data_IF_188895604453
#
_entry.id   IF_188895604453
#
_cell.length_a   1.000
_cell.length_b   1.000
_cell.length_c   1.000
_cell.angle_alpha   90.00
_cell.angle_beta   90.00
_cell.angle_gamma   90.00
#
_symmetry.space_group_name_H-M   'P 1'
#
loop_
_entity.id
_entity.type
_entity.pdbx_description
1 polymer ?
#
# COMPACT_ATOMS: atom_id res chain seq x y z
N UNK A 1 20.10 0.70 1.22
CA UNK A 1 19.15 1.35 1.20
C UNK A 1 17.44 0.60 1.32
N UNK A 2 16.80 0.26 2.50
CA UNK A 2 15.50 -0.16 2.29
C UNK A 2 14.76 0.51 2.25
N UNK A 3 13.89 0.00 0.90
CA UNK A 3 12.61 0.94 0.40
C UNK A 3 11.38 -0.18 1.68
N UNK A 4 10.57 0.78 2.25
CA UNK A 4 9.20 -0.91 2.78
C UNK A 4 7.81 0.34 2.40
N UNK A 5 6.70 0.23 2.46
CA UNK A 5 5.22 0.15 2.68
C UNK A 5 4.31 -0.15 3.32
N UNK A 6 3.27 -0.11 3.36
CA UNK A 6 1.94 -0.34 4.10
C UNK A 6 0.91 0.03 2.80
N UNK A 7 0.00 -0.71 2.65
CA UNK A 7 -1.43 -0.42 2.01
C UNK A 7 -2.53 -1.33 2.67
N UNK A 8 -3.53 -0.75 2.15
CA UNK A 8 -4.86 -0.64 2.98
C UNK A 8 -5.81 0.10 1.81
N UNK A 9 -7.26 -0.63 2.03
CA UNK A 9 -7.83 0.31 1.24
C UNK A 9 -9.58 -0.41 2.43
N UNK A 10 -9.70 0.62 2.41
CA UNK A 10 -10.70 1.28 3.55
C UNK A 10 -11.87 1.46 2.82
N UNK A 11 -13.39 0.99 3.69
CA UNK A 11 -14.55 1.76 3.48
C UNK A 11 -14.72 3.15 3.70
N UNK A 12 -14.43 4.12 2.90
CA UNK A 12 -14.42 5.20 2.64
C UNK A 12 -15.81 5.56 2.76
N UNK A 13 -16.63 5.92 3.91
CA UNK A 13 -18.07 6.20 4.36
C UNK A 13 -18.95 7.09 3.15
N UNK A 14 -18.72 7.16 1.61
CA UNK A 14 -19.80 7.37 0.77
C UNK A 14 -20.79 6.38 0.43
N UNK A 15 -22.12 6.23 1.21
CA UNK A 15 -22.78 5.68 0.60
C UNK A 15 -23.28 5.33 -0.53
N UNK A 16 -23.15 6.72 -1.29
CA UNK A 16 -23.55 6.78 -3.06
C UNK A 16 -23.14 6.31 -4.10
N UNK A 17 -21.24 6.37 -3.71
CA UNK A 17 -20.71 5.66 -5.17
C UNK A 17 -20.18 3.87 -5.08
N UNK A 18 -19.98 3.68 -3.34
CA UNK A 18 -19.75 2.48 -2.99
C UNK A 18 -18.28 2.33 -3.28
N UNK A 19 -17.31 3.03 -3.85
CA UNK A 19 -16.34 3.14 -3.96
C UNK A 19 -15.09 3.02 -2.85
N UNK A 20 -14.09 2.32 -2.74
CA UNK A 20 -13.18 2.29 -1.70
C UNK A 20 -12.19 3.34 -1.60
N UNK A 21 -11.46 3.55 -0.50
CA UNK A 21 -10.26 4.54 -0.70
C UNK A 21 -8.69 3.78 -0.41
N UNK A 22 -8.01 3.52 -1.43
CA UNK A 22 -6.68 3.02 -1.61
C UNK A 22 -5.51 3.98 -0.91
N UNK A 23 -4.60 3.47 0.11
CA UNK A 23 -3.80 4.15 1.07
C UNK A 23 -2.39 3.37 0.73
N UNK A 24 -1.39 4.19 0.77
CA UNK A 24 -0.22 3.76 1.13
C UNK A 24 0.63 4.76 1.47
N UNK A 25 1.91 3.93 2.87
CA UNK A 25 2.96 5.01 3.13
C UNK A 25 4.06 4.17 2.90
N UNK A 26 4.77 5.13 2.56
CA UNK A 26 6.40 4.43 2.04
C UNK A 26 7.23 5.34 2.96
N UNK A 27 8.68 4.24 3.86
CA UNK A 27 9.90 4.90 4.13
C UNK A 27 10.64 4.49 4.03
N UNK A 28 11.88 5.28 3.85
CA UNK A 28 13.03 4.61 3.48
C UNK A 28 13.98 4.42 4.82
N UNK A 29 14.44 3.68 5.12
CA UNK A 29 14.59 2.86 6.58
C UNK A 29 13.54 2.93 7.82
N UNK A 30 13.60 4.16 8.75
CA UNK A 30 12.84 4.14 9.47
C UNK A 30 11.95 5.79 9.29
N UNK A 31 12.01 6.07 8.29
CA UNK A 31 11.57 7.71 8.10
C UNK A 31 10.51 7.32 6.91
N UNK A 32 9.21 8.12 6.91
CA UNK A 32 8.33 8.34 5.76
C UNK A 32 8.72 9.34 4.82
N UNK A 33 8.24 8.67 3.80
CA UNK A 33 9.50 9.66 3.11
C UNK A 33 8.14 10.04 1.62
N UNK A 34 7.10 9.03 1.93
CA UNK A 34 5.97 9.09 0.79
C UNK A 34 4.71 8.77 1.44
N UNK A 35 3.34 8.93 1.12
CA UNK A 35 1.79 8.90 1.04
C UNK A 35 1.63 9.52 0.52
N UNK A 36 -0.14 8.39 0.36
CA UNK A 36 -1.23 8.79 -0.08
C UNK A 36 -2.68 8.22 0.26
N UNK A 37 -3.40 8.82 -0.03
CA UNK A 37 -5.09 8.67 0.14
C UNK A 37 -5.54 8.75 -1.30
N UNK A 38 -6.06 7.50 -1.79
CA UNK A 38 -6.60 8.24 -3.21
C UNK A 38 -8.03 7.41 -3.50
N UNK A 39 -9.15 7.89 -3.77
CA UNK A 39 -10.31 7.18 -3.92
C UNK A 39 -10.28 6.18 -5.24
N UNK A 40 -10.83 4.88 -5.12
CA UNK A 40 -10.32 3.89 -6.04
C UNK A 40 -11.60 4.63 -7.51
N UNK A 41 -11.38 4.25 -8.56
CA UNK A 41 -11.73 4.45 -9.58
C UNK A 41 -12.86 3.94 -9.87
N UNK A 42 -12.56 2.45 -9.71
CA UNK A 42 -13.51 1.48 -9.63
C UNK A 42 -14.39 0.71 -8.58
N UNK A 43 -15.12 0.25 -8.48
CA UNK A 43 -16.10 -0.30 -7.22
C UNK A 43 -15.71 -2.26 -7.65
N UNK A 44 -15.05 -2.55 -6.25
CA UNK A 44 -14.71 -3.45 -5.77
C UNK A 44 -15.83 -4.36 -5.47
N UNK A 45 -15.62 -5.59 -5.95
CA UNK A 45 -16.39 -5.91 -5.68
C UNK A 45 -16.21 -7.59 -3.93
N UNK A 46 -15.30 -7.27 -3.90
CA UNK A 46 -15.23 -7.87 -2.48
C UNK A 46 -14.07 -6.70 -1.93
N UNK A 47 -13.99 -7.26 -0.34
CA UNK A 47 -12.77 -6.71 0.37
C UNK A 47 -11.02 -6.85 -0.59
N UNK A 48 -11.36 -8.61 -0.31
CA UNK A 48 -9.83 -8.56 -1.43
C UNK A 48 -9.80 -8.17 -2.91
N UNK A 49 -10.76 -7.92 -3.32
CA UNK A 49 -10.05 -7.63 -4.52
C UNK A 49 -9.94 -5.69 -4.28
N UNK A 50 -10.89 -4.86 -3.72
CA UNK A 50 -10.49 -3.81 -2.74
C UNK A 50 -8.78 -3.48 -2.49
N UNK A 51 -8.22 -4.57 -1.47
CA UNK A 51 -7.27 -4.78 -1.28
C UNK A 51 -6.03 -4.77 -2.33
N UNK A 52 -6.33 -5.66 -3.57
CA UNK A 52 -5.55 -5.87 -4.47
C UNK A 52 -5.58 -4.98 -5.39
N UNK A 53 -6.85 -3.84 -5.42
CA UNK A 53 -6.28 -2.77 -6.16
C UNK A 53 -5.67 -1.52 -5.53
N UNK A 54 -5.73 -1.58 -4.58
CA UNK A 54 -4.32 -0.78 -3.45
C UNK A 54 -3.30 -1.08 -3.80
N UNK A 55 -2.98 -2.47 -3.67
CA UNK A 55 -1.38 -3.11 -3.67
C UNK A 55 -1.17 -3.30 -4.90
N UNK A 56 -2.28 -3.05 -6.13
CA UNK A 56 -1.50 -2.58 -7.27
C UNK A 56 -1.32 -0.98 -7.67
N UNK A 57 -1.84 0.12 -6.81
CA UNK A 57 -1.46 0.87 -6.91
C UNK A 57 -0.26 1.72 -6.55
N UNK A 58 0.09 0.94 -4.80
CA UNK A 58 1.30 0.48 -4.27
C UNK A 58 2.49 0.31 -5.19
N UNK A 59 2.20 -0.96 -5.71
CA UNK A 59 3.59 -1.44 -6.75
C UNK A 59 3.57 -0.31 -8.16
N UNK A 60 2.59 0.29 -8.31
CA UNK A 60 3.20 1.87 -9.42
C UNK A 60 3.77 2.32 -8.78
N UNK A 61 3.78 3.13 -7.09
CA UNK A 61 4.38 3.88 -6.79
C UNK A 61 6.13 3.33 -6.30
N UNK A 62 5.71 1.77 -6.24
CA UNK A 62 7.60 1.45 -5.16
C UNK A 62 8.44 1.02 -6.86
N UNK A 63 7.64 1.20 -7.89
CA UNK A 63 7.97 1.11 -9.30
C UNK A 63 8.70 2.69 -9.78
N UNK A 64 8.45 3.27 -9.63
CA UNK A 64 8.33 5.06 -9.56
C UNK A 64 9.50 5.46 -8.93
N UNK A 65 9.20 4.93 -7.61
CA UNK A 65 10.27 5.18 -6.62
C UNK A 65 11.97 4.85 -6.85
N UNK A 66 11.56 3.27 -6.88
CA UNK A 66 12.49 2.48 -7.33
C UNK A 66 13.56 3.13 -8.39
N UNK A 67 12.80 3.60 -9.15
CA UNK A 67 13.78 4.15 -10.75
C UNK A 67 14.26 5.52 -10.05
N UNK A 68 13.33 6.20 -9.69
CA UNK A 68 14.28 7.63 -8.47
C UNK A 68 15.84 6.96 -7.82
N UNK A 69 15.37 6.51 -6.58
CA UNK A 69 16.58 5.75 -6.22
C UNK A 69 18.02 5.20 -6.83
N UNK A 70 17.27 4.63 -7.75
CA UNK A 70 18.91 4.03 -8.37
C UNK A 70 19.03 4.87 -8.66
N UNK A 71 18.55 5.76 -10.16
CA UNK A 71 19.42 7.13 -10.54
C UNK A 71 19.90 8.11 -9.56
N UNK A 72 19.70 8.20 -8.75
CA UNK A 72 19.81 8.88 -7.38
C UNK A 72 21.18 8.55 -6.76
N UNK A 73 21.25 7.50 -6.23
CA UNK A 73 22.13 6.74 -5.88
C UNK A 73 22.98 5.86 -6.62
N UNK A 74 22.82 5.29 -7.80
CA UNK A 74 23.26 4.58 -8.51
C UNK A 74 23.64 3.15 -8.19
N UNK A 75 22.87 2.56 -7.05
CA UNK A 75 22.78 1.43 -6.56
C UNK A 75 21.34 0.71 -6.98
N UNK A 76 21.98 -0.78 -7.30
CA UNK A 76 20.20 -1.65 -7.61
C UNK A 76 19.56 -1.61 -6.00
N UNK A 77 18.24 -1.47 -5.92
CA UNK A 77 17.43 -1.82 -4.69
C UNK A 77 17.41 -3.01 -4.59
N UNK A 78 17.08 -3.67 -3.35
CA UNK A 78 16.27 -4.89 -3.01
C UNK A 78 15.30 -5.02 -2.97
N UNK A 79 14.50 -6.15 -3.43
CA UNK A 79 13.21 -5.95 -3.50
C UNK A 79 12.21 -5.36 -2.64
N UNK A 80 10.87 -4.16 -2.71
CA UNK A 80 10.46 -3.16 -1.84
C UNK A 80 9.61 -4.47 -0.67
N UNK A 81 9.58 -4.30 0.16
CA UNK A 81 9.02 -4.84 0.99
C UNK A 81 7.44 -4.22 1.72
N UNK A 82 6.32 -4.54 1.16
CA UNK A 82 4.69 -4.08 0.97
C UNK A 82 4.24 -5.02 2.31
N UNK A 83 3.70 -3.94 3.40
CA UNK A 83 2.81 -4.63 4.14
C UNK A 83 1.72 -4.38 3.84
N UNK A 84 0.71 -5.88 3.44
CA UNK A 84 -0.67 -5.96 3.44
C UNK A 84 -1.79 -7.02 4.89
N UNK A 85 -2.76 -6.28 5.48
CA UNK A 85 -3.28 -6.93 6.27
C UNK A 85 -4.57 -7.64 6.12
N UNK A 86 -4.58 -8.38 4.48
CA UNK A 86 -5.32 -9.27 3.93
C UNK A 86 -4.65 -10.33 3.11
N UNK A 87 -4.49 -11.33 3.56
CA UNK A 87 -3.53 -12.84 3.04
C UNK A 87 -4.47 -13.02 1.36
N UNK A 88 -5.66 -12.79 1.71
CA UNK A 88 -6.57 -13.60 0.26
C UNK A 88 -6.27 -12.55 -0.74
N UNK A 89 -5.47 -11.14 -0.76
CA UNK A 89 -4.64 -10.55 -1.63
C UNK A 89 -3.31 -11.10 -1.99
N UNK A 90 -2.82 -11.31 -0.83
CA UNK A 90 -1.31 -11.70 -0.91
C UNK A 90 -1.45 -12.89 -2.08
N UNK A 91 -2.34 -13.94 -1.22
CA UNK A 91 -2.64 -15.04 -2.30
C UNK A 91 -3.20 -14.93 -3.93
N UNK A 92 -3.69 -14.15 -4.03
CA UNK A 92 -3.86 -13.45 -5.39
C UNK A 92 -2.73 -12.98 -5.96
N UNK A 93 -2.20 -12.21 -5.41
CA UNK A 93 -0.55 -11.95 -6.07
C UNK A 93 0.47 -13.13 -6.85
N UNK A 94 0.42 -14.28 -5.88
CA UNK A 94 1.37 -15.12 -6.14
C UNK A 94 0.66 -16.20 -7.06
N UNK A 95 -0.47 -16.88 -6.87
CA UNK A 95 -1.34 -17.75 -7.48
C UNK A 95 -2.31 -17.03 -8.56
N UNK A 96 -1.83 -17.71 -10.00
CA UNK A 96 -2.64 -17.25 -10.90
C UNK A 96 -4.36 -18.08 -11.01
N UNK A 97 -4.68 -17.97 -9.73
CA UNK A 97 -6.43 -18.07 -10.20
C UNK A 97 -6.95 -17.04 -11.00
N UNK A 98 -7.86 -18.10 -12.08
CA UNK A 98 -8.57 -17.76 -13.06
C UNK A 98 -10.10 -16.48 -12.55
N UNK A 99 -10.32 -15.53 -12.02
CA UNK A 99 -11.50 -15.03 -11.66
C UNK A 99 -12.26 -14.78 -13.29
N UNK A 100 -12.86 -15.42 -13.67
CA UNK A 100 -14.01 -15.60 -14.83
C UNK A 100 -14.64 -13.77 -14.75
N UNK A 101 -14.73 -12.81 -13.71
CA UNK A 101 -15.58 -12.15 -13.73
C UNK A 101 -15.21 -10.76 -13.59
N UNK A 102 -13.85 -10.40 -14.59
CA UNK A 102 -13.89 -8.79 -14.75
C UNK A 102 -12.59 -8.65 -15.44
N UNK A 103 -12.71 -8.69 -16.67
CA UNK A 103 -11.85 -8.24 -17.99
C UNK A 103 -10.76 -6.82 -17.39
N UNK A 104 -11.59 -6.01 -16.96
CA UNK A 104 -11.39 -4.59 -16.68
C UNK A 104 -10.45 -4.47 -15.55
N UNK A 105 -10.39 -5.18 -14.84
CA UNK A 105 -9.40 -5.70 -13.74
C UNK A 105 -8.38 -6.46 -13.88
N UNK A 106 -8.27 -7.01 -15.22
CA UNK A 106 -7.23 -8.16 -15.42
C UNK A 106 -6.09 -7.91 -15.58
N UNK A 107 -5.65 -6.24 -16.05
CA UNK A 107 -4.89 -5.44 -16.24
C UNK A 107 -4.15 -5.36 -15.16
N UNK A 108 -4.42 -4.97 -14.07
CA UNK A 108 -4.28 -4.60 -12.76
C UNK A 108 -3.54 -6.05 -12.09
N UNK A 109 -4.28 -6.96 -12.18
CA UNK A 109 -4.14 -8.30 -11.67
C UNK A 109 -2.98 -8.48 -12.09
N UNK A 110 -2.70 -8.08 -13.55
CA UNK A 110 -1.43 -8.40 -14.21
C UNK A 110 0.17 -7.81 -14.03
N UNK A 111 -0.42 -7.02 -14.08
CA UNK A 111 0.70 -5.71 -13.09
C UNK A 111 1.41 -5.84 -12.33
N UNK A 112 0.58 -6.21 -10.82
CA UNK A 112 0.52 -6.54 -9.25
C UNK A 112 1.86 -7.74 -9.59
N UNK A 113 0.94 -8.49 -9.98
CA UNK A 113 1.64 -10.19 -9.93
C UNK A 113 3.20 -9.94 -10.78
N UNK A 114 3.23 -9.66 -11.96
CA UNK A 114 4.50 -9.12 -12.64
C UNK A 114 5.60 -8.00 -11.65
N UNK A 115 5.08 -7.30 -10.94
CA UNK A 115 6.49 -7.08 -9.95
C UNK A 115 6.39 -7.63 -8.75
N UNK A 116 5.90 -8.52 -8.32
CA UNK A 116 5.79 -9.32 -7.42
C UNK A 116 6.77 -11.06 -8.19
N UNK A 117 6.61 -11.09 -9.19
CA UNK A 117 7.39 -12.45 -10.11
C UNK A 117 8.56 -11.93 -10.34
N UNK A 118 8.97 -10.83 -11.10
CA UNK A 118 10.22 -10.11 -11.28
C UNK A 118 10.95 -9.38 -9.79
N UNK A 119 10.24 -10.06 -8.51
CA UNK A 119 10.61 -9.73 -7.49
C UNK A 119 10.95 -7.72 -7.66
N UNK A 120 10.37 -7.28 -8.10
CA UNK A 120 10.29 -5.63 -7.71
C UNK A 120 9.75 -5.18 -6.51
N UNK A 121 8.64 -5.93 -5.82
CA UNK A 121 8.31 -6.06 -4.66
C UNK A 121 7.86 -7.61 -4.40
N UNK A 122 7.39 -7.80 -3.32
CA UNK A 122 6.83 -8.63 -1.91
C UNK A 122 5.95 -8.32 -1.21
N UNK A 123 4.98 -9.02 -1.33
CA UNK A 123 3.92 -8.46 -0.04
C UNK A 123 4.10 -9.77 1.04
N UNK A 124 4.26 -9.19 1.97
CA UNK A 124 3.99 -9.77 3.60
C UNK A 124 2.89 -9.17 4.41
N UNK A 125 2.09 -10.37 5.04
CA UNK A 125 1.35 -10.06 5.96
C UNK A 125 1.84 -9.29 7.20
N UNK A 126 0.64 -8.67 7.45
CA UNK A 126 0.97 -8.07 9.38
C UNK A 126 -0.77 -7.89 9.74
N UNK A 127 -0.60 -8.04 11.20
CA UNK A 127 -2.28 -7.33 11.69
C UNK A 127 -2.49 -6.59 11.74
N UNK A 128 -3.27 -6.06 11.60
CA UNK A 128 -4.35 -4.75 10.83
C UNK A 128 -3.99 -4.11 12.38
N UNK A 129 -3.76 -4.66 13.47
CA UNK A 129 -3.18 -3.35 14.65
C UNK A 129 -1.68 -2.62 13.89
N UNK A 130 -1.03 -3.53 13.40
CA UNK A 130 0.42 -2.78 13.00
C UNK A 130 -0.07 -1.93 11.63
N UNK A 131 -0.58 -1.56 11.08
CA UNK A 131 -1.08 -1.20 9.73
C UNK A 131 -0.56 0.33 9.69
N UNK A 132 0.38 0.77 9.46
CA UNK A 132 0.81 1.85 9.45
C UNK A 132 0.14 2.97 8.59
N UNK A 133 -0.71 2.26 7.52
CA UNK A 133 -1.24 3.16 6.42
C UNK A 133 -2.57 3.94 7.55
N UNK A 134 -2.96 3.39 8.00
CA UNK A 134 -4.44 3.59 9.05
C UNK A 134 -4.53 4.83 9.40
N UNK A 135 -3.12 5.41 9.66
CA UNK A 135 -2.90 6.88 10.34
C UNK A 135 -3.32 7.74 8.77
N UNK A 136 -2.84 7.13 8.03
CA UNK A 136 -3.46 8.75 7.03
C UNK A 136 -4.75 9.14 6.78
N UNK A 137 -5.58 8.29 7.56
CA UNK A 137 -7.41 8.54 7.17
C UNK A 137 -8.08 7.84 8.46
N UNK A 138 -7.75 6.83 9.22
CA UNK A 138 -8.92 6.65 9.72
C UNK A 138 -8.93 7.26 11.24
N UNK A 139 -9.72 7.87 11.89
CA UNK A 139 -9.93 8.40 12.86
C UNK A 139 -9.92 7.43 14.10
N UNK A 140 -8.43 7.63 14.29
CA UNK A 140 -7.50 7.04 15.59
C UNK A 140 -7.76 7.32 16.97
N UNK A 141 -8.01 6.02 17.96
CA UNK A 141 -7.89 6.61 19.21
C UNK A 141 -6.47 7.30 19.66
N UNK A 142 -6.76 8.25 20.43
CA UNK A 142 -5.25 9.33 20.99
C UNK A 142 -4.40 8.35 20.96
N UNK A 143 -4.23 7.06 21.68
CA UNK A 143 -3.38 5.69 22.01
C UNK A 143 -3.17 4.92 20.20
N UNK A 144 -3.73 4.72 19.68
CA UNK A 144 -3.24 4.37 18.56
C UNK A 144 -2.83 5.14 17.36
N UNK A 145 -3.38 6.43 17.29
CA UNK A 145 -2.56 7.69 16.50
C UNK A 145 -0.87 7.84 17.28
N UNK A 146 -0.67 7.42 18.49
CA UNK A 146 0.47 7.74 19.10
C UNK A 146 1.40 6.79 19.04
N UNK A 147 0.71 5.92 18.60
CA UNK A 147 1.68 4.46 18.49
C UNK A 147 2.28 4.28 17.32
N UNK A 148 1.21 4.58 16.52
CA UNK A 148 1.80 5.00 14.93
C UNK A 148 2.54 5.89 14.40
N UNK A 149 2.27 7.16 15.09
CA UNK A 149 3.26 8.42 14.95
C UNK A 149 4.59 7.80 15.23
N UNK A 150 4.39 6.93 16.49
CA UNK A 150 6.44 6.66 17.23
C UNK A 150 7.13 5.90 15.86
N UNK A 151 5.90 5.05 15.31
CA UNK A 151 6.41 4.16 14.28
C UNK A 151 6.99 4.67 13.08
N UNK A 152 6.58 5.71 12.71
CA UNK A 152 6.57 6.80 11.51
C UNK A 152 7.40 7.37 11.65
N UNK A 153 8.07 7.84 13.21
CA UNK A 153 8.37 9.06 13.33
C UNK A 153 8.91 10.02 12.86
N UNK A 154 7.21 10.49 12.86
CA UNK A 154 6.39 11.93 12.78
C UNK A 154 6.38 12.54 14.17
N UNK A 155 7.34 13.99 14.17
CA UNK A 155 7.46 14.16 15.36
C UNK A 155 6.49 15.40 15.27
N UNK A 156 6.24 16.39 16.61
CA UNK A 156 5.78 17.83 16.39
C UNK A 156 7.46 18.51 16.51
N UNK A 157 7.08 19.49 15.01
CA UNK A 157 7.90 20.70 15.15
C UNK A 157 7.84 21.71 15.71
N UNK A 158 9.06 21.91 16.61
CA UNK A 158 8.82 23.17 17.96
C UNK A 158 9.14 24.55 16.89
N UNK A 159 8.98 24.28 15.82
CA UNK A 159 9.64 25.79 15.09
C UNK A 159 8.18 26.25 14.54
N UNK A 160 7.08 25.59 14.11
CA UNK A 160 5.93 25.56 13.50
C UNK A 160 5.08 26.24 14.45
N UNK A 161 4.80 27.64 14.51
CA UNK A 161 4.10 27.97 15.22
C UNK A 161 2.71 28.30 14.60
#
# INVERSE_FOLDING_TARGET
MKLQGFTDADWAGSPSDKKRTSRGIFSIGSKIVSWYSRKQRLVALSSAEAEYMAANQVACEVVWMSNILVRLFSHQMDPTMIHCDNQSCIKLSVNPVFHDSSKHIDIWYHHLRDCVQRRIMLLQYIHMEDQDADIVMKVLTKRKFEYHRGRTRVVDNPYLV
#
